data_IF_366243683421
#
_entry.id   IF_366243683421
#
_cell.length_a   1.000
_cell.length_b   1.000
_cell.length_c   1.000
_cell.angle_alpha   90.00
_cell.angle_beta   90.00
_cell.angle_gamma   90.00
#
_symmetry.space_group_name_H-M   'P 1'
#
loop_
_entity.id
_entity.type
_entity.pdbx_description
1 polymer ?
#
# COMPACT_ATOMS: atom_id res chain seq x y z
N UNK A 1 -9.49 -11.07 9.09
CA UNK A 1 -9.51 -9.94 8.79
C UNK A 1 -10.20 -9.42 7.47
N UNK A 2 -11.12 -8.76 7.60
CA UNK A 2 -11.67 -8.46 6.15
C UNK A 2 -11.58 -6.73 5.37
N UNK A 3 -10.14 -6.92 4.88
CA UNK A 3 -9.74 -5.19 4.30
C UNK A 3 -11.31 -4.73 3.45
N UNK A 4 -11.85 -4.58 3.63
CA UNK A 4 -12.89 -4.07 2.93
C UNK A 4 -12.67 -1.76 2.41
N UNK A 5 -13.59 -1.63 1.55
CA UNK A 5 -13.75 -0.03 1.26
C UNK A 5 -14.65 0.33 2.45
N UNK A 6 -14.58 1.97 3.02
CA UNK A 6 -15.44 2.73 3.69
C UNK A 6 -16.84 2.27 2.93
N UNK A 7 -17.97 2.60 3.80
CA UNK A 7 -19.06 2.70 3.42
C UNK A 7 -19.47 3.91 1.91
N UNK A 8 -19.90 3.22 0.97
CA UNK A 8 -20.17 3.83 0.08
C UNK A 8 -18.54 3.71 -1.16
N UNK A 9 -17.37 2.74 -0.48
CA UNK A 9 -16.59 2.86 -1.48
C UNK A 9 -16.19 1.79 -2.49
N UNK A 10 -15.41 1.84 -3.65
CA UNK A 10 -15.40 0.72 -4.56
C UNK A 10 -14.43 -0.64 -4.11
N UNK A 11 -14.70 -1.45 -4.42
CA UNK A 11 -13.61 -2.84 -4.36
C UNK A 11 -12.95 -2.66 -5.38
N UNK A 12 -12.13 -3.78 -5.78
CA UNK A 12 -11.03 -3.83 -6.84
C UNK A 12 -12.34 -3.70 -8.25
N UNK A 13 -12.92 -4.71 -8.33
CA UNK A 13 -14.07 -4.67 -9.39
C UNK A 13 -14.86 -3.39 -9.64
N UNK A 14 -15.35 -3.22 -8.75
CA UNK A 14 -16.15 -1.92 -8.64
C UNK A 14 -15.34 -0.50 -9.06
N UNK A 15 -13.94 -0.44 -9.17
CA UNK A 15 -13.56 0.53 -9.47
C UNK A 15 -12.90 0.21 -10.89
N UNK A 16 -12.46 -0.97 -11.44
CA UNK A 16 -11.87 -1.29 -12.18
C UNK A 16 -13.65 -0.61 -13.13
N UNK A 17 -14.70 -0.90 -13.14
CA UNK A 17 -15.52 -0.85 -13.50
C UNK A 17 -16.11 0.67 -13.63
N UNK A 18 -15.34 1.56 -12.56
CA UNK A 18 -15.67 2.94 -12.70
C UNK A 18 -14.77 3.71 -13.60
N UNK A 19 -13.58 3.05 -13.62
CA UNK A 19 -12.19 3.43 -14.49
C UNK A 19 -12.80 2.84 -16.15
N UNK A 20 -13.77 1.63 -16.60
CA UNK A 20 -14.00 1.66 -17.56
C UNK A 20 -15.63 2.65 -18.27
N UNK A 21 -16.13 3.44 -17.26
CA UNK A 21 -17.29 4.33 -17.87
C UNK A 21 -16.48 5.60 -17.54
N UNK A 22 -15.06 5.95 -16.79
CA UNK A 22 -14.80 7.02 -16.87
C UNK A 22 -14.74 8.29 -15.42
N UNK A 23 -15.68 7.61 -14.66
CA UNK A 23 -16.04 7.83 -13.59
C UNK A 23 -14.96 8.77 -12.78
N UNK A 24 -13.27 8.36 -13.03
CA UNK A 24 -12.46 8.51 -12.58
C UNK A 24 -11.68 9.33 -12.80
N UNK A 25 -11.24 10.38 -11.73
CA UNK A 25 -10.48 11.57 -12.32
C UNK A 25 -9.19 11.41 -11.32
N UNK A 26 -9.15 10.71 -10.25
CA UNK A 26 -7.66 10.64 -9.74
C UNK A 26 -7.91 9.29 -9.45
N UNK A 27 -6.31 8.50 -9.72
CA UNK A 27 -6.53 7.07 -9.47
C UNK A 27 -5.02 6.72 -8.77
N UNK A 28 -4.84 6.43 -7.17
CA UNK A 28 -3.73 6.25 -6.70
C UNK A 28 -3.31 4.94 -7.23
N UNK A 29 -2.04 4.23 -7.23
CA UNK A 29 -1.97 2.50 -8.11
C UNK A 29 -0.68 2.84 -6.96
N UNK A 30 -0.72 1.34 -6.21
CA UNK A 30 0.34 1.46 -5.58
C UNK A 30 0.66 -0.26 -6.05
N UNK A 31 2.27 -0.02 -6.26
CA UNK A 31 2.55 -1.54 -6.62
C UNK A 31 2.49 -1.08 -8.50
N UNK A 32 2.96 -2.85 -9.09
CA UNK A 32 3.62 -2.32 -10.39
C UNK A 32 2.36 -3.21 -11.77
N UNK A 33 1.39 -4.08 -11.20
CA UNK A 33 0.32 -4.29 -11.63
C UNK A 33 -1.02 -4.07 -11.33
N UNK A 34 -2.42 -4.71 -12.06
CA UNK A 34 -3.42 -4.52 -11.79
C UNK A 34 -3.95 -5.79 -11.91
N UNK A 35 -4.44 -6.45 -11.04
CA UNK A 35 -4.65 -8.05 -10.92
C UNK A 35 -3.92 -8.63 -11.90
N UNK A 36 -4.31 -9.74 -12.94
CA UNK A 36 -3.36 -10.60 -13.56
C UNK A 36 -3.84 -10.08 -15.22
N UNK A 37 -4.03 -8.49 -15.19
CA UNK A 37 -4.25 -8.02 -16.55
C UNK A 37 -3.45 -7.62 -17.33
N UNK A 38 -3.04 -8.24 -18.64
CA UNK A 38 -2.15 -7.89 -19.60
C UNK A 38 -1.79 -6.31 -19.86
N UNK A 39 -0.73 -6.43 -20.38
CA UNK A 39 0.35 -4.93 -20.30
C UNK A 39 -0.87 -3.62 -21.37
N UNK A 40 -1.71 -4.71 -21.97
CA UNK A 40 -2.37 -3.56 -23.21
C UNK A 40 -3.33 -3.11 -22.82
N UNK A 41 -4.10 -4.48 -21.55
CA UNK A 41 -5.34 -3.67 -21.42
C UNK A 41 -4.98 -2.70 -20.12
N UNK A 42 -3.97 -3.09 -19.49
CA UNK A 42 -4.01 -2.46 -18.00
C UNK A 42 -3.49 -0.59 -18.78
N UNK A 43 -2.70 -0.30 -19.82
CA UNK A 43 -2.56 0.71 -20.37
C UNK A 43 -3.63 1.61 -20.82
N UNK A 44 -5.02 0.71 -21.64
CA UNK A 44 -6.22 1.55 -22.06
C UNK A 44 -6.74 1.71 -20.67
N UNK A 45 -6.78 0.66 -20.14
CA UNK A 45 -7.96 1.16 -18.71
C UNK A 45 -7.37 2.46 -18.00
N UNK A 46 -6.15 2.54 -17.49
CA UNK A 46 -6.13 3.85 -16.94
C UNK A 46 -5.72 4.96 -18.02
N UNK A 47 -6.11 4.84 -19.38
CA UNK A 47 -6.05 6.13 -20.16
C UNK A 47 -7.12 6.51 -19.72
N UNK A 48 -8.38 5.77 -19.41
CA UNK A 48 -9.77 6.53 -19.23
C UNK A 48 -9.70 7.01 -17.53
N UNK A 49 -8.73 7.38 -16.84
CA UNK A 49 -8.50 8.38 -15.62
C UNK A 49 -7.83 9.60 -16.14
N UNK A 50 -8.13 11.08 -15.73
CA UNK A 50 -8.09 12.22 -15.87
C UNK A 50 -6.40 12.25 -15.45
N UNK A 51 -6.39 11.41 -14.06
CA UNK A 51 -4.79 11.29 -13.90
C UNK A 51 -4.42 10.08 -12.38
N UNK A 52 -3.81 9.72 -13.12
CA UNK A 52 -2.89 8.23 -12.53
C UNK A 52 -1.85 8.67 -11.74
N UNK A 53 -1.37 8.34 -10.71
CA UNK A 53 -0.18 8.28 -9.81
C UNK A 53 0.04 6.72 -9.30
N UNK A 54 0.87 6.71 -9.99
CA UNK A 54 1.74 5.40 -9.45
C UNK A 54 3.20 5.43 -8.45
N UNK A 55 2.75 4.62 -7.26
CA UNK A 55 3.55 5.08 -6.43
C UNK A 55 4.28 3.27 -6.24
N UNK A 56 5.20 2.99 -6.61
CA UNK A 56 6.11 1.72 -6.86
C UNK A 56 7.59 1.83 -7.08
N UNK A 57 8.41 0.94 -6.90
CA UNK A 57 9.71 0.35 -6.98
C UNK A 57 10.63 0.31 -8.15
N UNK A 58 9.95 -0.04 -9.18
CA UNK A 58 10.40 -0.32 -10.40
C UNK A 58 9.21 0.16 -11.51
N UNK A 59 9.40 0.34 -12.79
CA UNK A 59 8.84 -0.06 -13.76
C UNK A 59 8.11 -0.92 -14.27
N UNK A 60 7.02 -0.08 -14.95
CA UNK A 60 6.14 -1.47 -15.23
C UNK A 60 5.07 -0.85 -15.87
N UNK A 61 4.27 -1.61 -16.63
CA UNK A 61 3.18 -1.14 -17.78
C UNK A 61 2.34 -0.11 -16.65
N UNK A 62 1.75 -0.28 -15.65
CA UNK A 62 1.24 0.75 -14.48
C UNK A 62 1.98 2.50 -14.65
N UNK A 63 3.15 2.30 -14.57
CA UNK A 63 3.82 3.51 -14.19
C UNK A 63 4.24 3.93 -15.99
N UNK A 64 4.34 3.21 -16.71
CA UNK A 64 4.40 3.70 -18.37
C UNK A 64 3.00 4.15 -18.92
N UNK A 65 1.96 3.78 -17.98
CA UNK A 65 0.57 4.50 -18.46
C UNK A 65 0.34 5.86 -17.35
N UNK A 66 1.29 5.86 -15.88
CA UNK A 66 0.88 6.80 -15.47
C UNK A 66 1.14 8.41 -15.86
N UNK A 67 0.63 9.31 -15.14
CA UNK A 67 0.48 10.99 -15.32
C UNK A 67 1.69 11.12 -14.67
N UNK A 68 1.88 10.71 -13.17
CA UNK A 68 2.83 11.12 -12.91
C UNK A 68 3.37 9.97 -11.75
N UNK A 69 5.05 9.54 -11.57
CA UNK A 69 5.17 8.45 -10.98
C UNK A 69 6.18 8.72 -9.81
N UNK A 70 5.67 8.15 -8.41
CA UNK A 70 6.45 8.78 -7.10
C UNK A 70 7.55 7.58 -7.22
N UNK A 71 8.44 7.56 -7.14
CA UNK A 71 8.94 5.86 -6.69
C UNK A 71 9.23 6.12 -5.24
N UNK A 72 8.94 4.75 -4.91
CA UNK A 72 8.69 3.68 -3.74
C UNK A 72 9.75 2.77 -3.28
N UNK A 73 10.41 2.69 -2.08
CA UNK A 73 11.36 2.13 -1.61
C UNK A 73 10.93 0.40 -1.74
N UNK A 74 12.02 -0.13 -2.39
CA UNK A 74 11.71 -1.61 -2.64
C UNK A 74 11.28 -2.02 -0.92
N UNK A 75 11.30 -4.00 -1.18
CA UNK A 75 11.03 -4.46 0.37
C UNK A 75 12.28 -4.50 1.09
N UNK A 76 13.52 -4.49 0.27
CA UNK A 76 14.79 -4.77 1.12
C UNK A 76 15.10 -2.85 1.44
N UNK A 77 14.78 -1.58 1.24
CA UNK A 77 14.87 -0.46 1.67
C UNK A 77 13.70 0.23 2.39
N UNK A 78 13.11 -0.22 2.99
CA UNK A 78 11.88 -0.19 3.95
C UNK A 78 11.93 -1.17 5.03
N UNK A 79 11.30 -1.17 6.29
CA UNK A 79 10.89 -2.01 7.58
C UNK A 79 9.22 -1.85 7.42
N UNK A 80 8.91 -3.30 8.19
CA UNK A 80 7.53 -3.47 8.55
C UNK A 80 7.20 -4.39 9.25
N UNK A 81 6.14 -5.15 8.81
CA UNK A 81 5.42 -6.27 9.07
C UNK A 81 4.57 -6.88 7.65
N UNK A 82 4.63 -7.99 7.74
CA UNK A 82 3.84 -8.84 6.72
C UNK A 82 3.16 -9.84 7.89
N UNK A 83 1.63 -9.81 7.16
CA UNK A 83 1.21 -10.88 7.64
C UNK A 83 0.84 -11.98 6.53
N UNK A 84 1.19 -13.05 6.67
CA UNK A 84 0.78 -14.35 5.68
C UNK A 84 -0.27 -14.96 5.47
N UNK A 85 -0.54 -15.97 4.43
CA UNK A 85 -1.79 -16.67 4.64
C UNK A 85 -2.26 -17.31 5.59
N UNK A 86 -1.54 -18.07 6.34
CA UNK A 86 -1.66 -18.61 7.70
C UNK A 86 -2.01 -17.65 8.94
N UNK A 87 -2.30 -16.28 8.68
CA UNK A 87 -1.98 -15.31 9.59
C UNK A 87 -0.84 -15.13 10.64
N UNK A 88 0.35 -15.30 10.22
CA UNK A 88 1.35 -15.37 11.29
C UNK A 88 2.07 -13.98 10.98
N UNK A 89 1.99 -12.67 11.92
CA UNK A 89 2.44 -11.58 12.01
C UNK A 89 4.17 -11.74 11.70
N UNK A 90 4.99 -11.46 11.25
CA UNK A 90 6.27 -11.08 10.94
C UNK A 90 6.60 -9.76 10.59
N UNK A 91 7.98 -9.56 11.27
CA UNK A 91 8.42 -8.59 10.80
C UNK A 91 9.60 -8.35 9.87
N UNK A 92 9.88 -7.32 8.92
CA UNK A 92 10.79 -7.33 8.39
C UNK A 92 11.52 -5.68 8.11
N UNK A 93 13.28 -5.72 8.18
CA UNK A 93 14.02 -5.19 8.16
C UNK A 93 14.83 -4.66 7.57
N UNK A 94 14.88 -3.18 7.32
CA UNK A 94 15.77 -2.60 6.07
C UNK A 94 16.74 -3.12 6.03
N UNK A 95 17.34 -3.78 4.56
CA UNK A 95 18.44 -3.86 4.70
C UNK A 95 19.60 -3.27 4.18
N UNK A 96 18.78 -2.10 3.07
CA UNK A 96 19.61 -1.16 2.38
C UNK A 96 18.98 0.41 3.08
N UNK A 97 19.65 1.09 2.96
CA UNK A 97 19.04 2.89 2.57
C UNK A 97 17.90 3.03 1.46
N UNK A 98 17.01 3.41 1.37
CA UNK A 98 16.25 4.03 -0.46
C UNK A 98 16.95 4.62 -1.07
N UNK A 99 17.14 4.47 -2.26
CA UNK A 99 18.03 4.52 -3.53
C UNK A 99 17.75 5.83 -3.81
N UNK A 100 18.39 6.71 -4.28
CA UNK A 100 18.22 7.56 -5.30
C UNK A 100 17.32 8.45 -4.63
N UNK A 101 16.31 9.03 -5.32
CA UNK A 101 14.99 9.89 -5.23
C UNK A 101 14.18 9.25 -3.85
N UNK A 102 14.05 7.84 -4.28
CA UNK A 102 13.01 6.90 -3.32
C UNK A 102 12.59 6.85 -2.54
N UNK A 103 11.66 6.78 -1.50
CA UNK A 103 11.11 7.37 -0.57
C UNK A 103 10.44 5.77 -0.26
N UNK A 104 10.28 5.48 1.52
CA UNK A 104 9.62 4.78 1.69
C UNK A 104 7.83 5.05 1.66
N UNK A 105 6.74 4.06 1.23
CA UNK A 105 5.37 4.47 1.26
C UNK A 105 5.24 5.52 2.32
N UNK A 106 5.25 5.13 3.68
CA UNK A 106 4.92 6.54 4.75
C UNK A 106 4.96 7.44 4.69
N UNK A 107 6.92 7.95 4.24
CA UNK A 107 7.05 9.39 3.39
C UNK A 107 6.15 9.94 2.73
N UNK A 108 6.27 9.10 2.00
CA UNK A 108 5.01 9.26 0.52
C UNK A 108 4.07 9.85 1.30
N UNK A 109 3.15 9.04 1.69
CA UNK A 109 1.98 9.11 2.45
C UNK A 109 1.37 10.66 3.24
N UNK A 110 2.19 10.22 4.21
CA UNK A 110 2.45 11.67 5.18
C UNK A 110 2.90 13.14 5.24
N UNK A 111 3.75 13.10 3.84
CA UNK A 111 4.00 14.28 2.99
C UNK A 111 2.72 14.65 2.27
N UNK A 112 2.38 13.62 1.47
CA UNK A 112 1.35 14.27 1.03
C UNK A 112 -0.14 14.31 1.33
N UNK A 113 -0.37 13.67 2.57
CA UNK A 113 -1.67 14.17 3.81
C UNK A 113 -1.20 15.92 4.19
N UNK A 114 0.05 15.71 4.47
CA UNK A 114 0.18 16.88 4.95
C UNK A 114 -0.02 18.27 3.87
N UNK A 115 0.43 18.00 2.83
CA UNK A 115 0.03 19.14 1.50
C UNK A 115 -1.51 19.10 1.08
N UNK A 116 -2.31 18.36 1.42
CA UNK A 116 -3.57 18.18 1.61
C UNK A 116 -4.30 18.45 2.79
N UNK A 117 -3.45 18.93 3.77
CA UNK A 117 -3.98 19.82 5.10
C UNK A 117 -4.38 18.50 6.39
N UNK A 118 -4.16 17.09 6.07
CA UNK A 118 -4.23 16.79 6.64
C UNK A 118 -2.93 16.36 7.84
N UNK A 119 -3.00 16.05 9.38
CA UNK A 119 -1.96 15.80 10.18
C UNK A 119 -1.73 14.74 10.80
N UNK A 120 -1.38 13.92 9.87
CA UNK A 120 -0.47 12.58 10.29
C UNK A 120 0.70 12.93 10.68
N UNK A 121 0.99 12.33 12.19
CA UNK A 121 2.66 12.39 12.54
C UNK A 121 3.11 11.31 12.63
N UNK A 122 2.36 9.82 11.57
CA UNK A 122 3.69 8.64 11.63
C UNK A 122 4.78 9.23 11.01
N UNK A 123 6.29 8.73 11.89
CA UNK A 123 7.51 8.54 11.93
C UNK A 123 8.01 7.23 11.40
N UNK A 124 7.71 5.88 11.44
CA UNK A 124 7.76 5.03 11.60
C UNK A 124 6.99 3.94 11.22
N UNK A 125 6.85 2.80 10.82
CA UNK A 125 6.31 1.80 10.50
C UNK A 125 5.94 1.12 11.74
N UNK A 126 6.60 1.17 12.87
CA UNK A 126 6.22 0.62 14.19
C UNK A 126 5.01 1.69 15.00
N UNK A 127 4.89 3.05 14.59
CA UNK A 127 4.01 4.02 15.38
C UNK A 127 2.43 3.40 14.57
N UNK A 128 2.84 3.37 13.26
CA UNK A 128 1.74 2.96 12.28
C UNK A 128 1.23 1.95 13.11
N UNK A 129 2.19 0.40 13.23
CA UNK A 129 1.70 -0.85 13.66
C UNK A 129 0.82 -0.58 15.11
N UNK A 130 1.62 0.67 15.88
CA UNK A 130 0.99 0.34 17.12
C UNK A 130 -0.55 0.84 16.95
N UNK A 131 -0.68 2.17 16.44
CA UNK A 131 -1.94 2.42 15.88
C UNK A 131 -2.68 1.24 15.52
N UNK A 132 -2.27 0.82 14.45
CA UNK A 132 -2.91 -0.67 13.55
C UNK A 132 -3.74 -1.26 14.83
N UNK A 133 -2.54 -2.00 15.92
CA UNK A 133 -3.01 -3.04 16.60
C UNK A 133 -3.86 -2.23 17.66
N UNK A 134 -4.19 -0.93 17.94
CA UNK A 134 -5.01 -0.54 19.00
C UNK A 134 -6.19 -0.19 18.26
N UNK A 135 -6.89 -0.23 16.72
CA UNK A 135 -7.80 -0.34 16.55
C UNK A 135 -8.32 -1.68 15.78
N UNK A 136 -7.58 -2.53 15.32
CA UNK A 136 -7.94 -3.74 14.75
C UNK A 136 -7.76 -4.92 15.65
N UNK A 137 -9.04 -5.26 16.10
CA UNK A 137 -8.70 -6.90 17.11
C UNK A 137 -7.89 -7.97 16.55
N UNK A 138 -7.63 -8.22 15.66
CA UNK A 138 -6.39 -9.07 14.76
C UNK A 138 -5.16 -8.85 15.59
N UNK A 139 -4.97 -7.42 15.36
CA UNK A 139 -3.57 -6.71 16.20
C UNK A 139 -3.47 -6.65 17.52
N UNK A 140 -4.73 -6.84 17.82
CA UNK A 140 -4.77 -6.77 19.74
C UNK A 140 -3.74 -6.80 20.66
N UNK A 141 -3.40 -6.32 21.49
CA UNK A 141 -2.14 -6.53 22.22
C UNK A 141 -0.66 -7.04 21.59
N UNK A 142 -0.36 -6.66 19.87
CA UNK A 142 0.52 -7.03 19.41
C UNK A 142 1.60 -5.58 19.41
N UNK A 143 3.18 -5.63 19.36
CA UNK A 143 3.93 -4.35 19.37
C UNK A 143 5.06 -5.28 18.45
N UNK A 144 6.33 -4.52 18.08
CA UNK A 144 7.03 -4.75 17.73
C UNK A 144 8.09 -6.17 18.13
N UNK A 145 8.06 -5.45 19.94
CA UNK A 145 8.41 -6.47 20.49
C UNK A 145 7.98 -7.99 20.66
N UNK A 146 6.59 -7.58 20.97
CA UNK A 146 5.77 -9.01 21.04
C UNK A 146 5.54 -10.01 19.72
N UNK A 147 5.60 -9.49 18.56
CA UNK A 147 5.62 -10.42 17.12
C UNK A 147 7.02 -10.42 17.17
N UNK A 148 8.35 -9.98 17.97
CA UNK A 148 9.74 -10.49 17.68
C UNK A 148 10.08 -10.82 16.43
N UNK A 149 11.52 -11.44 16.49
CA UNK A 149 12.36 -12.06 15.47
C UNK A 149 11.46 -13.26 14.35
N UNK A 150 11.08 -14.05 15.00
CA UNK A 150 10.75 -14.86 14.38
C UNK A 150 9.13 -14.71 13.78
N UNK A 151 8.56 -14.00 14.29
CA UNK A 151 6.76 -13.57 13.94
C UNK A 151 6.24 -14.55 15.35
N UNK A 152 4.94 -14.02 15.33
CA UNK A 152 3.78 -14.46 16.31
C UNK A 152 2.73 -15.19 15.19
N UNK A 153 1.60 -16.49 15.94
CA UNK A 153 1.03 -16.91 15.43
C UNK A 153 -0.37 -16.01 15.61
N UNK A 154 -1.36 -15.10 14.69
CA UNK A 154 -2.52 -14.72 15.09
C UNK A 154 -3.55 -15.61 14.83
N UNK A 155 -4.67 -16.08 15.93
CA UNK A 155 -5.42 -16.80 16.04
C UNK A 155 -5.30 -18.46 14.98
N UNK A 156 -6.19 -19.05 15.77
CA UNK A 156 -6.12 -20.43 15.03
C UNK A 156 -7.08 -20.27 13.51
N UNK A 157 -6.48 -20.41 12.49
CA UNK A 157 -7.40 -20.93 11.14
C UNK A 157 -8.37 -22.37 11.75
N UNK A 158 -9.49 -22.31 11.87
CA UNK A 158 -10.63 -23.62 12.21
C UNK A 158 -10.55 -24.23 10.30
#
# INVERSE_FOLDING_TARGET
MKIAPATGGKDFEGTLEALKRGDVKLLFVFGSCLGDLPADEVKELLSKAEYVVNIAPNESPVSEASTLVLPSASFAEKEGTYTNFKGRVQRFFRAFPPRYAAKDDLEILTRLARKLGASWEFKTAEEVFAELAGREPFFAGLSYQTVGYYGIQVGEKV
#
